data_IF_830084321096
#
_entry.id   IF_830084321096
#
_cell.length_a   1.000
_cell.length_b   1.000
_cell.length_c   1.000
_cell.angle_alpha   90.00
_cell.angle_beta   90.00
_cell.angle_gamma   90.00
#
_symmetry.space_group_name_H-M   'P 1'
#
loop_
_entity.id
_entity.type
_entity.pdbx_description
1 polymer ?
#
# COMPACT_ATOMS: atom_id res chain seq x y z
N UNK A 1 -25.42 27.66 7.17
CA UNK A 1 -24.48 27.05 7.95
C UNK A 1 -23.73 26.29 6.71
N UNK A 2 -22.01 26.49 6.54
CA UNK A 2 -21.41 25.49 5.21
C UNK A 2 -21.00 24.38 6.24
N UNK A 3 -21.43 23.16 5.60
CA UNK A 3 -21.22 21.93 6.18
C UNK A 3 -19.47 21.42 5.42
N UNK A 4 -18.69 21.95 6.71
CA UNK A 4 -17.33 20.58 5.87
C UNK A 4 -17.05 19.71 5.65
N UNK A 5 -17.29 19.13 4.45
CA UNK A 5 -17.51 17.93 3.77
C UNK A 5 -16.14 17.04 4.03
N UNK A 6 -15.32 17.55 4.38
CA UNK A 6 -14.00 16.98 4.80
C UNK A 6 -13.87 15.71 5.34
N UNK A 7 -13.29 14.84 4.56
CA UNK A 7 -13.25 13.60 5.29
C UNK A 7 -11.95 13.54 6.40
N UNK A 8 -12.35 13.47 7.76
CA UNK A 8 -11.36 13.38 8.70
C UNK A 8 -10.75 11.78 9.22
N UNK A 9 -10.90 11.04 8.15
CA UNK A 9 -10.27 9.94 8.76
C UNK A 9 -10.35 9.46 7.34
N UNK A 10 -9.02 8.50 7.08
CA UNK A 10 -8.36 7.73 5.94
C UNK A 10 -7.87 6.01 6.37
N UNK A 11 -8.45 5.17 5.99
CA UNK A 11 -8.21 3.61 6.01
C UNK A 11 -7.40 3.37 4.50
N UNK A 12 -6.01 2.70 5.15
CA UNK A 12 -5.75 2.47 3.42
C UNK A 12 -5.31 0.95 3.72
N UNK A 13 -5.91 0.45 2.80
CA UNK A 13 -5.76 -1.35 1.98
C UNK A 13 -4.75 -1.29 1.07
N UNK A 14 -3.08 -1.25 1.15
CA UNK A 14 -2.60 -1.88 0.41
C UNK A 14 -2.39 -3.25 0.07
N UNK A 15 -2.74 -3.77 -1.25
CA UNK A 15 -2.45 -5.30 -1.30
C UNK A 15 -1.23 -5.17 -2.19
N UNK A 16 -0.17 -6.13 -1.77
CA UNK A 16 1.15 -5.98 -3.05
C UNK A 16 0.73 -7.21 -4.06
N UNK A 17 1.37 -6.71 -5.22
CA UNK A 17 1.26 -7.10 -6.43
C UNK A 17 -0.39 -7.55 -6.94
N UNK A 18 -1.29 -6.73 -6.65
CA UNK A 18 -2.51 -7.07 -6.59
C UNK A 18 -2.65 -6.32 -8.38
N UNK A 19 -2.97 -6.84 -8.92
CA UNK A 19 -3.53 -7.04 -10.56
C UNK A 19 -4.33 -6.32 -10.90
N UNK A 20 -5.17 -5.17 -11.69
CA UNK A 20 -6.43 -4.67 -11.83
C UNK A 20 -7.81 -5.42 -12.36
N UNK A 21 -6.75 -6.51 -13.67
CA UNK A 21 -7.59 -7.75 -13.89
C UNK A 21 -8.27 -8.82 -12.97
N UNK A 22 -7.58 -8.74 -11.82
CA UNK A 22 -7.72 -9.79 -10.97
C UNK A 22 -8.99 -9.32 -10.20
N UNK A 23 -9.51 -7.99 -10.57
CA UNK A 23 -11.02 -7.51 -9.67
C UNK A 23 -11.91 -7.56 -10.92
N UNK A 24 -11.66 -7.54 -12.10
CA UNK A 24 -12.39 -6.75 -13.37
C UNK A 24 -12.51 -7.93 -13.96
N UNK A 25 -11.94 -8.80 -14.04
CA UNK A 25 -12.27 -10.12 -15.24
C UNK A 25 -13.06 -11.53 -14.79
N UNK A 26 -13.86 -11.83 -15.35
CA UNK A 26 -14.94 -12.89 -15.20
C UNK A 26 -14.84 -14.33 -15.66
N UNK A 27 -14.78 -15.53 -15.34
CA UNK A 27 -14.51 -16.67 -15.53
C UNK A 27 -16.03 -16.85 -16.51
N UNK A 28 -15.85 -17.89 -17.18
CA UNK A 28 -16.36 -18.32 -18.70
C UNK A 28 -18.10 -18.26 -17.96
N UNK A 29 -18.35 -18.68 -16.80
CA UNK A 29 -19.96 -18.73 -16.23
C UNK A 29 -20.25 -16.79 -16.10
N UNK A 30 -19.21 -16.35 -16.19
CA UNK A 30 -19.88 -14.46 -15.46
C UNK A 30 -19.22 -14.62 -14.18
N UNK A 31 -18.75 -15.12 -13.45
CA UNK A 31 -18.48 -14.84 -11.99
C UNK A 31 -16.62 -14.68 -11.97
N UNK A 32 -17.21 -13.24 -10.76
CA UNK A 32 -15.76 -12.54 -10.19
C UNK A 32 -15.01 -13.19 -9.29
N UNK A 33 -13.88 -13.14 -9.44
CA UNK A 33 -12.84 -13.92 -8.62
C UNK A 33 -13.00 -13.00 -7.26
N UNK A 34 -13.37 -11.77 -7.00
CA UNK A 34 -13.29 -11.21 -5.88
C UNK A 34 -15.09 -10.29 -6.03
N UNK A 35 -16.21 -11.46 -5.76
CA UNK A 35 -17.23 -10.84 -6.19
C UNK A 35 -17.26 -9.44 -5.11
N UNK A 36 -17.07 -9.23 -4.29
CA UNK A 36 -17.51 -8.15 -2.83
C UNK A 36 -16.48 -7.02 -3.29
N UNK A 37 -15.27 -6.96 -4.14
CA UNK A 37 -14.89 -5.72 -5.02
C UNK A 37 -15.12 -5.27 -5.63
N UNK A 38 -15.58 -6.37 -6.50
CA UNK A 38 -16.22 -5.71 -8.33
C UNK A 38 -17.89 -5.18 -7.48
N UNK A 39 -18.69 -5.89 -6.64
CA UNK A 39 -20.06 -5.22 -6.12
C UNK A 39 -19.64 -3.83 -5.95
N UNK A 40 -18.71 -3.51 -5.05
CA UNK A 40 -18.38 -2.16 -4.71
C UNK A 40 -17.68 -1.04 -5.73
N UNK A 41 -16.78 -1.51 -6.71
CA UNK A 41 -16.32 -0.74 -8.14
C UNK A 41 -18.27 -1.07 -8.71
N UNK A 42 -18.83 -1.33 -8.73
CA UNK A 42 -19.45 -1.27 -9.97
C UNK A 42 -21.07 -0.52 -9.27
N UNK A 43 -21.02 -0.43 -7.84
CA UNK A 43 -22.34 0.22 -7.36
C UNK A 43 -22.02 1.13 -6.75
N UNK A 44 -20.99 1.41 -5.82
CA UNK A 44 -20.82 2.28 -4.38
C UNK A 44 -19.26 2.90 -4.64
N UNK A 45 -18.21 2.27 -5.13
CA UNK A 45 -16.94 2.99 -4.82
C UNK A 45 -16.45 3.89 -6.45
N UNK A 46 -15.98 4.90 -5.92
CA UNK A 46 -14.68 5.56 -7.58
C UNK A 46 -13.68 4.51 -7.71
N UNK A 47 -13.26 4.20 -8.70
CA UNK A 47 -12.21 3.24 -8.85
C UNK A 47 -11.26 3.73 -10.36
N UNK A 48 -9.78 3.61 -10.52
CA UNK A 48 -9.21 4.12 -11.70
C UNK A 48 -7.99 2.73 -11.71
N UNK A 49 -7.32 2.63 -12.98
CA UNK A 49 -6.12 2.07 -13.26
C UNK A 49 -4.94 2.84 -12.70
N UNK A 50 -4.10 2.35 -11.78
CA UNK A 50 -2.68 3.15 -11.59
C UNK A 50 -1.80 2.68 -12.59
N UNK A 51 -1.46 3.47 -13.31
CA UNK A 51 0.15 2.80 -14.24
C UNK A 51 1.05 3.00 -13.45
N UNK A 52 1.51 2.06 -12.82
CA UNK A 52 3.65 1.72 -11.98
C UNK A 52 4.39 2.33 -12.56
N UNK A 53 5.28 3.44 -12.50
CA UNK A 53 6.44 3.72 -12.81
C UNK A 53 7.54 2.52 -12.19
N UNK A 54 8.33 1.92 -13.56
CA UNK A 54 9.52 1.44 -13.18
C UNK A 54 10.44 2.13 -12.01
N UNK A 55 10.90 1.21 -10.74
CA UNK A 55 10.90 -0.33 -10.88
C UNK A 55 9.04 -0.48 -10.22
N UNK A 56 8.73 -1.45 -10.57
CA UNK A 56 7.28 -1.62 -10.25
C UNK A 56 7.86 -2.88 -9.24
N UNK A 57 8.28 -2.10 -7.97
CA UNK A 57 8.25 -2.75 -6.66
C UNK A 57 7.26 -2.50 -4.85
N UNK A 58 7.49 -3.52 -4.24
CA UNK A 58 7.03 -2.88 -3.19
C UNK A 58 6.94 -1.43 -2.85
N UNK A 59 8.18 -0.88 -2.41
CA UNK A 59 8.92 -0.02 -1.70
C UNK A 59 8.66 1.51 -2.90
N UNK A 60 8.83 1.79 -4.07
CA UNK A 60 8.07 2.65 -4.83
C UNK A 60 6.93 3.17 -4.92
N UNK A 61 6.10 1.80 -4.73
CA UNK A 61 4.95 1.91 -4.91
C UNK A 61 4.13 2.64 -3.50
N UNK A 62 4.70 2.09 -2.84
CA UNK A 62 4.16 2.73 -1.25
C UNK A 62 4.26 4.44 -1.46
N UNK A 63 5.74 4.34 -1.47
CA UNK A 63 6.15 5.94 -1.33
C UNK A 63 5.42 6.87 -2.46
N UNK A 64 5.00 6.75 -3.25
CA UNK A 64 3.66 6.95 -4.45
C UNK A 64 2.63 7.01 -3.83
N UNK A 65 2.25 6.39 -3.32
CA UNK A 65 0.91 6.58 -2.46
C UNK A 65 0.55 7.21 -1.17
N UNK A 66 1.79 7.13 -0.43
CA UNK A 66 1.44 7.64 1.20
C UNK A 66 2.34 9.37 1.08
N UNK A 67 3.40 9.34 -0.13
CA UNK A 67 3.90 10.26 -0.08
C UNK A 67 4.14 11.49 -0.96
N UNK A 68 3.23 11.18 -1.84
CA UNK A 68 2.71 11.24 -3.32
C UNK A 68 3.56 12.31 -4.85
N UNK A 69 5.04 11.62 -3.84
CA UNK A 69 5.95 11.50 -5.83
C UNK A 69 6.87 9.97 -5.93
N UNK A 70 7.54 10.19 -7.33
CA UNK A 70 7.89 8.80 -7.67
C UNK A 70 9.33 9.06 -7.01
N UNK A 71 9.68 7.93 -6.48
CA UNK A 71 11.24 8.10 -5.63
C UNK A 71 12.57 7.86 -7.43
N UNK A 72 13.26 8.24 -7.05
CA UNK A 72 14.54 8.23 -8.42
C UNK A 72 14.86 7.31 -8.04
N UNK A 73 14.62 6.49 -9.76
CA UNK A 73 15.35 5.07 -9.74
C UNK A 73 16.74 5.00 -10.11
N UNK A 74 17.58 5.95 -9.35
CA UNK A 74 19.09 5.59 -9.57
C UNK A 74 18.81 5.36 -7.67
N UNK A 75 18.17 5.98 -6.99
CA UNK A 75 18.32 5.57 -5.55
C UNK A 75 17.69 4.29 -5.43
N UNK A 76 16.96 3.82 -5.86
CA UNK A 76 16.80 2.26 -5.79
C UNK A 76 17.60 1.39 -6.05
N UNK A 77 18.23 1.52 -7.44
CA UNK A 77 19.59 0.66 -7.94
C UNK A 77 20.59 0.73 -6.98
N UNK A 78 20.85 1.82 -6.17
CA UNK A 78 22.08 2.47 -5.13
C UNK A 78 21.69 1.48 -3.73
N UNK A 79 20.50 2.08 -3.07
CA UNK A 79 20.27 1.48 -1.99
C UNK A 79 18.83 1.05 -1.91
N UNK A 80 18.73 -0.94 -1.67
CA UNK A 80 17.74 -1.95 -1.20
C UNK A 80 17.24 -1.97 -0.46
N UNK A 81 17.78 -1.05 0.42
CA UNK A 81 17.56 -1.50 2.13
C UNK A 81 16.54 -0.10 2.57
N UNK A 82 17.24 1.01 2.54
CA UNK A 82 16.95 2.56 2.31
C UNK A 82 16.65 2.96 1.45
N UNK A 83 15.54 4.29 1.60
CA UNK A 83 15.54 5.48 0.69
C UNK A 83 16.78 6.39 1.44
N UNK A 84 17.88 6.99 0.79
CA UNK A 84 18.69 7.65 1.41
C UNK A 84 18.05 8.75 1.92
N UNK A 85 17.09 9.82 0.87
CA UNK A 85 16.39 11.24 0.67
C UNK A 85 14.73 10.68 1.72
N UNK A 86 14.99 11.48 3.18
CA UNK A 86 13.84 12.05 4.15
C UNK A 86 12.99 12.47 3.39
N UNK A 87 12.12 12.13 3.26
CA UNK A 87 10.48 12.47 2.76
C UNK A 87 9.69 12.77 4.16
N UNK A 88 8.50 14.04 3.35
CA UNK A 88 7.78 13.90 4.35
C UNK A 88 5.92 13.02 3.73
N UNK A 89 5.71 12.79 4.72
CA UNK A 89 4.74 11.56 4.11
C UNK A 89 3.38 11.91 4.80
N UNK A 90 2.07 11.45 4.37
CA UNK A 90 0.88 11.57 4.35
C UNK A 90 0.90 11.19 6.66
N UNK A 91 1.48 9.74 6.53
CA UNK A 91 1.09 9.43 7.98
C UNK A 91 1.77 10.49 8.73
N UNK A 92 2.71 11.29 8.68
CA UNK A 92 3.34 12.35 9.56
C UNK A 92 2.72 13.52 9.55
N UNK A 93 1.52 13.74 8.29
CA UNK A 93 0.99 15.22 8.63
C UNK A 93 -0.13 14.82 8.86
N UNK A 94 -0.48 13.38 9.58
CA UNK A 94 -1.72 13.14 9.94
C UNK A 94 -1.51 13.30 11.59
N UNK A 95 -2.56 13.69 12.15
CA UNK A 95 -2.68 13.68 13.88
C UNK A 95 -2.57 12.12 14.80
N UNK A 96 -2.95 11.30 13.84
CA UNK A 96 -2.03 9.87 14.41
C UNK A 96 -2.24 8.75 13.27
N UNK A 97 -1.22 8.10 13.22
CA UNK A 97 -1.40 6.76 12.21
C UNK A 97 -1.02 5.66 12.55
N UNK A 98 -1.69 5.12 12.69
CA UNK A 98 -1.37 3.25 12.73
C UNK A 98 -1.05 2.38 12.20
N UNK A 99 -0.12 2.00 11.40
CA UNK A 99 -0.01 0.67 10.38
C UNK A 99 0.87 -0.56 11.38
N UNK A 100 0.37 -1.16 9.84
CA UNK A 100 0.48 -3.14 9.82
C UNK A 100 0.90 -3.47 8.91
N UNK A 101 2.29 -4.26 8.36
CA UNK A 101 2.69 -4.57 7.30
C UNK A 101 4.03 -5.32 7.55
N UNK A 102 4.70 -5.03 6.55
CA UNK A 102 6.25 -5.00 6.43
C UNK A 102 7.23 -4.52 7.20
N UNK A 103 8.11 -5.55 7.58
CA UNK A 103 9.35 -4.78 8.46
C UNK A 103 9.99 -3.88 7.08
N UNK A 104 9.85 -4.07 6.18
CA UNK A 104 11.09 -3.83 4.81
C UNK A 104 9.71 -2.61 4.32
N UNK A 105 9.03 -2.25 4.85
CA UNK A 105 8.29 -1.21 4.21
C UNK A 105 7.77 -0.30 5.48
N UNK A 106 6.90 -0.51 6.89
CA UNK A 106 6.65 0.46 7.70
C UNK A 106 7.70 1.22 8.42
N UNK A 107 9.10 0.81 8.35
CA UNK A 107 10.07 1.47 9.25
C UNK A 107 9.93 3.15 8.63
N UNK A 108 10.44 2.76 7.11
CA UNK A 108 10.33 4.48 6.30
C UNK A 108 9.80 5.34 6.72
N UNK A 109 8.50 5.19 7.15
CA UNK A 109 7.82 6.05 6.52
C UNK A 109 7.44 6.47 8.88
N UNK A 110 7.93 6.13 9.09
CA UNK A 110 8.17 5.83 10.79
C UNK A 110 9.22 6.81 10.92
N UNK A 111 10.76 6.52 10.24
CA UNK A 111 11.75 7.48 10.20
C UNK A 111 11.41 8.88 10.03
N UNK A 112 12.25 9.82 10.90
CA UNK A 112 11.83 11.01 9.89
C UNK A 112 10.39 11.70 10.47
N UNK A 113 9.15 10.85 11.22
CA UNK A 113 7.96 10.95 11.56
C UNK A 113 8.42 12.00 12.62
N UNK A 114 7.76 13.24 12.99
CA UNK A 114 8.23 14.60 14.06
C UNK A 114 7.66 14.45 15.75
N UNK A 115 7.00 12.93 15.68
CA UNK A 115 6.27 12.86 17.18
C UNK A 115 6.04 11.79 17.40
N UNK A 116 5.48 11.24 18.97
CA UNK A 116 4.94 10.10 19.05
C UNK A 116 3.34 9.67 18.76
N UNK A 117 3.36 10.01 18.04
CA UNK A 117 1.81 9.80 16.96
C UNK A 117 2.01 8.69 15.58
N UNK A 118 3.21 8.52 15.01
CA UNK A 118 2.90 7.49 14.02
C UNK A 118 2.99 5.82 14.74
N UNK A 119 2.27 5.10 14.68
CA UNK A 119 2.70 3.82 15.40
C UNK A 119 2.96 2.58 14.30
N UNK A 120 3.89 2.24 14.32
CA UNK A 120 4.31 0.80 13.24
C UNK A 120 4.36 -0.87 13.85
N UNK A 121 3.23 -1.62 13.48
CA UNK A 121 3.42 -3.11 13.29
C UNK A 121 3.66 -3.78 12.34
N UNK A 122 5.20 -4.26 12.98
CA UNK A 122 5.88 -5.32 11.58
C UNK A 122 5.72 -6.89 11.96
N UNK A 123 4.94 -7.45 11.02
CA UNK A 123 5.45 -9.16 11.45
C UNK A 123 7.00 -9.38 11.58
N UNK A 124 6.69 -10.68 11.71
CA UNK A 124 8.44 -11.58 11.66
C UNK A 124 8.82 -11.14 10.46
N UNK A 125 10.10 -10.39 10.58
CA UNK A 125 10.93 -10.65 8.94
C UNK A 125 11.04 -12.08 8.54
N UNK A 126 10.87 -13.15 9.27
CA UNK A 126 11.36 -14.66 8.91
C UNK A 126 9.99 -15.51 8.18
N UNK A 127 8.68 -14.46 8.45
CA UNK A 127 7.21 -14.51 7.81
C UNK A 127 7.21 -13.83 6.57
N UNK A 128 8.63 -13.31 5.77
CA UNK A 128 8.58 -12.76 4.74
C UNK A 128 9.29 -13.61 3.50
N UNK A 129 8.26 -15.48 3.53
CA UNK A 129 8.25 -16.13 2.49
C UNK A 129 7.44 -16.24 1.51
N UNK A 130 8.25 -15.24 0.78
CA UNK A 130 7.38 -15.07 -0.35
C UNK A 130 7.30 -16.05 -1.48
N UNK A 131 7.90 -17.18 -1.30
CA UNK A 131 8.64 -17.87 -2.44
C UNK A 131 8.28 -19.29 -1.66
N UNK A 132 7.44 -19.44 -0.51
CA UNK A 132 6.83 -20.79 -0.25
C UNK A 132 6.25 -21.36 -0.95
N UNK A 133 6.87 -22.81 -1.18
CA UNK A 133 6.46 -23.88 -2.46
C UNK A 133 4.33 -23.80 -2.52
N UNK A 134 3.89 -23.20 -1.47
CA UNK A 134 2.54 -23.69 -1.50
C UNK A 134 1.63 -22.40 -0.63
N UNK A 135 1.07 -21.60 -1.63
CA UNK A 135 0.45 -20.76 -1.35
C UNK A 135 -1.26 -20.86 -0.16
N UNK A 136 -1.18 -22.22 -0.02
CA UNK A 136 -2.34 -22.24 0.56
C UNK A 136 -2.41 -22.55 2.16
N UNK A 137 -0.99 -22.01 2.40
CA UNK A 137 -0.80 -22.16 4.57
C UNK A 137 -1.07 -20.54 4.56
N UNK A 138 -1.75 -19.86 3.94
CA UNK A 138 -2.26 -18.15 4.36
C UNK A 138 -3.63 -18.63 4.37
N UNK A 139 -4.46 -19.33 4.40
CA UNK A 139 -5.79 -19.80 4.37
C UNK A 139 -6.42 -20.55 5.28
N UNK A 140 -5.68 -20.96 5.98
CA UNK A 140 -5.62 -21.81 7.50
C UNK A 140 -5.68 -21.00 8.62
#
# INVERSE_FOLDING_TARGET
>A
MMINLEARRLVLFVADGLRADALYELDENGNSRAPFIRNIIMHEGSWGISHTRVPTESRPGHVALIAGFYEDVSAVAKGWKENPVEFDSLFNESKYTWSWGSPDILPMFAKGASGDHVYTYSYDAKREDFGAQDATKLDT
#
